data_IF_468424637196
#
_entry.id   IF_468424637196
#
_cell.length_a   1.000
_cell.length_b   1.000
_cell.length_c   1.000
_cell.angle_alpha   90.00
_cell.angle_beta   90.00
_cell.angle_gamma   90.00
#
_symmetry.space_group_name_H-M   'P 1'
#
loop_
_entity.id
_entity.type
_entity.pdbx_description
1 polymer ?
#
# COMPACT_ATOMS: atom_id res chain seq x y z
N UNK A 1 -8.09 9.13 1.11
CA UNK A 1 -8.35 10.20 1.69
C UNK A 1 -10.36 10.09 1.65
N UNK A 2 -10.74 10.51 3.04
CA UNK A 2 -11.96 10.65 3.29
C UNK A 2 -12.24 12.24 3.77
N UNK A 3 -13.08 12.72 3.59
CA UNK A 3 -12.58 14.28 4.43
C UNK A 3 -14.05 14.45 4.31
N UNK A 4 -14.25 15.03 5.92
CA UNK A 4 -15.98 15.35 6.36
C UNK A 4 -16.57 14.56 6.44
N UNK A 5 -15.68 13.15 7.15
CA UNK A 5 -16.19 11.39 6.99
C UNK A 5 -17.47 11.86 8.93
N UNK A 6 -17.12 10.29 9.39
CA UNK A 6 -18.26 10.09 10.87
C UNK A 6 -17.31 11.31 11.63
N UNK A 7 -18.67 12.32 12.62
CA UNK A 7 -18.49 12.68 13.31
C UNK A 7 -17.41 13.99 12.15
N UNK A 8 -17.57 14.60 11.22
CA UNK A 8 -16.78 15.55 10.52
C UNK A 8 -14.83 15.50 10.39
N UNK A 9 -14.80 14.05 10.77
CA UNK A 9 -13.53 14.04 10.47
C UNK A 9 -12.97 13.79 9.51
N UNK A 10 -11.74 13.94 9.06
CA UNK A 10 -10.81 13.45 7.87
C UNK A 10 -10.15 12.33 8.34
N UNK A 11 -10.48 11.53 7.63
CA UNK A 11 -9.02 10.50 7.32
C UNK A 11 -8.54 9.87 5.84
N UNK A 12 -6.72 9.68 6.47
CA UNK A 12 -6.15 9.52 5.07
C UNK A 12 -4.64 8.46 5.60
N UNK A 13 -4.33 8.32 4.48
CA UNK A 13 -3.78 7.05 4.58
C UNK A 13 -2.87 7.03 3.34
N UNK A 14 -1.42 6.72 3.26
CA UNK A 14 -0.83 6.02 2.32
C UNK A 14 -0.81 4.14 2.23
N UNK A 15 -1.84 3.55 1.08
CA UNK A 15 -1.83 2.40 1.20
C UNK A 15 -1.06 1.66 -0.13
N UNK A 16 -0.41 0.66 0.01
CA UNK A 16 0.64 0.02 -1.19
C UNK A 16 -0.45 -1.15 -1.92
N UNK A 17 -1.62 -1.41 -1.70
CA UNK A 17 -2.23 -2.56 -1.46
C UNK A 17 -2.42 -2.67 -3.23
N UNK A 18 -2.33 -1.29 -3.90
CA UNK A 18 -1.71 -1.44 -5.40
C UNK A 18 -0.44 -1.34 -5.43
N UNK A 19 0.35 -1.76 -4.90
CA UNK A 19 1.68 -1.48 -5.27
C UNK A 19 2.79 -0.38 -4.71
N UNK A 20 3.93 -0.20 -5.56
CA UNK A 20 4.89 1.13 -4.71
C UNK A 20 5.06 1.53 -6.38
N UNK A 21 5.58 2.57 -6.26
CA UNK A 21 6.70 3.44 -7.65
C UNK A 21 7.58 4.09 -7.00
N UNK A 22 6.72 5.65 -5.96
CA UNK A 22 7.73 6.30 -5.71
C UNK A 22 7.46 6.51 -4.06
N UNK A 23 8.34 6.55 -3.11
CA UNK A 23 7.99 7.28 -1.84
C UNK A 23 7.08 8.08 -1.46
N UNK A 24 6.24 8.82 -1.21
CA UNK A 24 4.94 9.73 -0.70
C UNK A 24 5.26 9.57 0.81
N UNK A 25 4.56 11.16 1.65
CA UNK A 25 4.29 11.66 2.87
C UNK A 25 2.92 12.49 2.86
N UNK A 26 2.07 11.84 3.39
CA UNK A 26 0.93 13.03 3.82
C UNK A 26 0.76 13.62 5.12
N UNK A 27 0.98 15.06 4.90
CA UNK A 27 1.07 15.75 6.44
C UNK A 27 0.01 16.54 6.47
N UNK A 28 -0.49 16.67 7.11
CA UNK A 28 -1.98 17.92 7.36
C UNK A 28 -1.48 18.79 8.16
N UNK A 29 -2.11 20.12 7.53
CA UNK A 29 -1.67 21.63 7.87
C UNK A 29 -2.84 22.07 8.17
N UNK A 30 -3.16 22.54 9.55
CA UNK A 30 -3.84 23.26 10.07
C UNK A 30 -5.00 21.82 10.48
N UNK A 31 -6.11 22.51 10.86
CA UNK A 31 -7.45 21.36 11.03
C UNK A 31 -7.03 21.74 12.91
N UNK A 32 -7.66 20.66 13.32
CA UNK A 32 -7.87 20.15 14.90
C UNK A 32 -6.30 19.19 15.42
N UNK A 33 -5.92 19.85 16.74
CA UNK A 33 -4.84 19.32 17.16
C UNK A 33 -5.04 17.50 17.16
N UNK A 34 -3.99 16.69 16.88
CA UNK A 34 -3.86 15.07 17.09
C UNK A 34 -3.82 14.17 15.52
N UNK A 35 -3.84 15.37 14.37
CA UNK A 35 -3.79 14.79 12.94
C UNK A 35 -2.16 14.31 13.06
N UNK A 36 -1.88 12.67 12.72
CA UNK A 36 -0.35 12.74 12.80
C UNK A 36 -0.13 12.47 11.21
N UNK A 37 1.31 12.84 10.80
CA UNK A 37 1.38 12.56 9.32
C UNK A 37 1.47 11.08 8.91
N UNK A 38 1.25 10.49 8.03
CA UNK A 38 1.70 9.42 6.99
C UNK A 38 2.55 9.08 6.35
N UNK A 39 3.33 8.34 5.98
CA UNK A 39 4.74 8.11 5.36
C UNK A 39 4.66 6.88 4.36
N UNK A 40 5.02 6.63 3.11
CA UNK A 40 6.25 5.53 2.61
C UNK A 40 7.75 5.96 2.61
N UNK A 41 8.43 6.13 2.89
CA UNK A 41 9.23 6.99 2.78
C UNK A 41 10.58 5.77 2.33
N UNK A 42 10.30 4.76 2.13
CA UNK A 42 11.54 3.34 2.15
C UNK A 42 11.23 3.93 0.33
N UNK A 43 12.30 2.91 -0.35
CA UNK A 43 12.79 3.15 -1.55
C UNK A 43 12.31 1.24 -1.66
N UNK A 44 10.79 0.89 -1.64
CA UNK A 44 10.55 -0.23 -1.53
C UNK A 44 10.87 -1.25 -3.31
N UNK A 45 11.51 -0.53 -4.49
CA UNK A 45 12.09 -0.71 -5.67
C UNK A 45 12.96 -1.57 -5.29
N UNK A 46 13.82 -1.46 -4.28
CA UNK A 46 15.21 -1.76 -3.96
C UNK A 46 14.79 -3.32 -3.24
N UNK A 47 14.10 -3.55 -2.68
CA UNK A 47 13.64 -4.99 -1.56
C UNK A 47 12.35 -5.64 -2.50
N UNK A 48 11.94 -5.26 -3.87
CA UNK A 48 10.99 -6.08 -4.70
C UNK A 48 11.31 -7.02 -4.82
N UNK A 49 10.07 -8.14 -4.71
CA UNK A 49 10.54 -9.48 -5.12
C UNK A 49 10.54 -9.26 -6.46
N UNK A 50 10.89 -10.62 -7.40
CA UNK A 50 11.55 -10.42 -8.62
C UNK A 50 10.15 -10.82 -9.53
N UNK A 51 9.47 -12.01 -8.65
CA UNK A 51 7.99 -11.49 -9.23
C UNK A 51 6.55 -11.02 -9.08
N UNK A 52 6.60 -9.93 -8.68
CA UNK A 52 6.68 -7.95 -8.36
C UNK A 52 7.00 -7.70 -9.63
N UNK A 53 8.46 -7.26 -9.19
CA UNK A 53 8.71 -6.23 -10.21
C UNK A 53 8.06 -5.71 -11.64
N UNK A 54 8.02 -4.44 -11.78
CA UNK A 54 7.79 -3.60 -12.90
C UNK A 54 9.47 -3.46 -13.41
N UNK A 55 9.60 -3.76 -14.59
CA UNK A 55 11.39 -3.26 -15.03
C UNK A 55 11.24 -2.63 -16.15
N UNK A 56 12.22 -1.09 -16.05
CA UNK A 56 12.31 -0.47 -17.11
C UNK A 56 13.23 -0.87 -18.56
N UNK A 57 13.35 -0.21 -19.26
CA UNK A 57 14.25 -0.74 -20.93
C UNK A 57 15.71 -1.03 -19.96
N UNK A 58 16.40 -0.79 -19.20
CA UNK A 58 17.78 -1.18 -18.73
C UNK A 58 17.13 -2.19 -18.06
N UNK A 59 16.13 -2.92 -17.75
CA UNK A 59 16.15 -3.83 -16.58
C UNK A 59 16.24 -3.38 -15.30
N UNK A 60 16.36 -1.96 -14.87
CA UNK A 60 15.88 -1.30 -13.44
C UNK A 60 14.45 -1.25 -12.73
N UNK A 61 14.01 -2.07 -11.44
CA UNK A 61 12.95 -2.23 -11.13
C UNK A 61 12.45 -0.49 -10.90
N UNK A 62 12.04 -0.20 -11.34
CA UNK A 62 11.33 1.25 -11.81
C UNK A 62 9.61 1.41 -10.78
N UNK A 63 8.64 0.04 -10.34
CA UNK A 63 7.83 0.07 -9.40
C UNK A 63 7.79 -1.71 -8.99
N UNK A 64 6.70 -1.61 -7.87
CA UNK A 64 7.04 -3.20 -7.17
C UNK A 64 5.76 -3.07 -7.29
N UNK A 65 4.71 -4.47 -7.72
CA UNK A 65 3.61 -4.66 -7.92
C UNK A 65 2.87 -5.48 -6.43
N UNK A 66 1.67 -4.86 -5.71
CA UNK A 66 1.54 -6.19 -4.68
C UNK A 66 0.79 -7.41 -5.40
N UNK A 67 1.09 -8.08 -4.29
CA UNK A 67 0.99 -9.55 -4.45
C UNK A 67 -0.44 -9.88 -4.93
N UNK A 68 -1.91 -9.20 -4.92
CA UNK A 68 -2.99 -8.70 -5.61
C UNK A 68 -2.76 -8.03 -7.00
N UNK A 69 -2.44 -7.24 -7.29
CA UNK A 69 -2.08 -6.79 -8.83
C UNK A 69 -1.06 -7.29 -9.71
N UNK A 70 -0.18 -8.78 -8.77
CA UNK A 70 0.57 -9.90 -9.89
C UNK A 70 0.12 -10.63 -9.90
N UNK A 71 -1.03 -11.07 -9.00
CA UNK A 71 -1.50 -12.86 -9.39
C UNK A 71 -3.05 -12.71 -9.08
N UNK A 72 -3.32 -11.89 -9.02
CA UNK A 72 -5.04 -12.08 -8.91
C UNK A 72 -6.03 -12.72 -8.38
N UNK A 73 -5.21 -13.19 -7.23
CA UNK A 73 -5.66 -14.49 -6.28
C UNK A 73 -6.73 -13.80 -5.52
N UNK A 74 -7.57 -14.73 -4.63
CA UNK A 74 -8.18 -13.85 -3.39
C UNK A 74 -7.73 -14.19 -2.14
N UNK A 75 -6.69 -14.69 -1.95
CA UNK A 75 -5.73 -14.58 -1.00
C UNK A 75 -5.14 -13.22 -0.90
N UNK A 76 -4.83 -12.82 -2.06
CA UNK A 76 -3.90 -11.82 -1.84
C UNK A 76 -4.61 -10.34 -2.17
N UNK A 77 -5.84 -10.54 -2.86
CA UNK A 77 -6.79 -9.46 -2.74
C UNK A 77 -7.91 -9.22 -1.67
N UNK A 78 -7.85 -10.17 -0.48
CA UNK A 78 -9.03 -10.25 0.19
C UNK A 78 -10.34 -10.49 -0.93
N UNK A 79 -10.50 -11.20 -1.34
CA UNK A 79 -12.29 -11.66 -1.80
C UNK A 79 -13.02 -13.11 -1.51
N UNK A 80 -13.92 -13.00 -2.31
CA UNK A 80 -14.90 -14.26 -1.67
C UNK A 80 -14.78 -14.67 -0.49
N UNK A 81 -13.68 -16.11 -0.29
CA UNK A 81 -13.73 -16.08 1.12
C UNK A 81 -12.80 -16.03 1.73
N UNK A 82 -11.74 -15.08 1.16
CA UNK A 82 -11.00 -14.04 2.23
C UNK A 82 -11.57 -12.68 2.39
N UNK A 83 -12.85 -12.54 2.15
CA UNK A 83 -13.13 -11.08 2.52
C UNK A 83 -13.53 -10.58 4.19
N UNK A 84 -13.02 -11.46 4.93
CA UNK A 84 -12.93 -10.79 5.89
C UNK A 84 -11.85 -10.85 6.68
N UNK A 85 -11.31 -9.96 7.66
CA UNK A 85 -9.50 -9.76 7.71
C UNK A 85 -8.85 -11.15 8.79
N UNK A 86 -10.02 -11.86 9.41
CA UNK A 86 -9.38 -13.07 9.65
C UNK A 86 -9.22 -14.08 9.17
N UNK A 87 -9.95 -14.05 8.17
CA UNK A 87 -9.59 -15.30 6.53
C UNK A 87 -8.60 -14.22 5.26
N UNK A 88 -8.15 -13.33 5.55
CA UNK A 88 -7.19 -12.55 4.93
C UNK A 88 -6.04 -11.93 5.20
N UNK A 89 -5.18 -13.27 6.40
CA UNK A 89 -3.89 -12.84 6.75
C UNK A 89 -2.66 -12.10 6.08
N UNK A 90 -1.80 -11.43 6.93
CA UNK A 90 -0.40 -11.14 6.25
C UNK A 90 0.28 -12.57 5.32
N UNK A 91 0.75 -11.64 4.33
CA UNK A 91 1.35 -12.54 3.56
C UNK A 91 2.84 -12.77 3.37
N UNK A 92 3.71 -13.58 3.00
CA UNK A 92 5.28 -12.92 2.46
C UNK A 92 5.24 -11.61 1.84
N UNK A 93 4.38 -11.55 1.23
CA UNK A 93 4.71 -10.64 -0.66
C UNK A 93 4.20 -9.37 0.51
N UNK A 94 3.10 -9.11 1.36
CA UNK A 94 2.85 -7.96 2.01
C UNK A 94 3.75 -7.69 3.05
N UNK A 95 4.02 -8.22 3.42
CA UNK A 95 4.91 -7.86 4.48
C UNK A 95 5.97 -7.44 4.04
N UNK A 96 6.78 -7.20 2.85
CA UNK A 96 8.09 -6.75 2.17
C UNK A 96 7.52 -5.20 2.30
N UNK A 97 6.08 -5.12 2.81
CA UNK A 97 5.77 -3.39 2.66
C UNK A 97 5.32 -2.83 3.47
N UNK A 98 5.63 -3.75 4.59
CA UNK A 98 5.66 -3.50 5.88
C UNK A 98 6.53 -2.72 7.17
#
# INVERSE_FOLDING_TARGET
>A
FTLSGDGGKDYYYISLVDGFNIPISVTPQGGSPGCSSTSCAANVNAVCDPSLAARGPDGTVIACKSACLAFNQPQYCCTGEYSTPDKCPPTQYSMIFK
#
